data_IF_949418233035
#
_entry.id   IF_949418233035
#
_cell.length_a   1.000
_cell.length_b   1.000
_cell.length_c   1.000
_cell.angle_alpha   90.00
_cell.angle_beta   90.00
_cell.angle_gamma   90.00
#
_symmetry.space_group_name_H-M   'P 1'
#
loop_
_entity.id
_entity.type
_entity.pdbx_description
1 polymer ?
#
# COMPACT_ATOMS: atom_id res chain seq x y z
N UNK A 1 45.15 30.82 -18.27
CA UNK A 1 45.72 30.67 -19.36
C UNK A 1 45.45 29.48 -19.91
N UNK A 2 44.94 29.23 -20.98
CA UNK A 2 44.62 28.00 -21.49
C UNK A 2 42.73 27.97 -21.57
N UNK A 3 41.92 27.74 -21.70
CA UNK A 3 41.94 27.80 -23.44
C UNK A 3 39.89 27.33 -23.85
N UNK A 4 39.32 28.33 -24.39
CA UNK A 4 38.60 28.57 -25.35
C UNK A 4 37.52 27.35 -25.80
N UNK A 5 36.19 27.51 -25.43
CA UNK A 5 35.28 27.01 -26.66
C UNK A 5 34.00 26.63 -25.87
N UNK A 6 32.88 27.45 -26.05
CA UNK A 6 31.76 27.52 -26.77
C UNK A 6 31.10 26.41 -27.61
N UNK A 7 29.69 25.94 -27.67
CA UNK A 7 28.83 25.80 -28.24
C UNK A 7 27.74 25.01 -27.71
N UNK A 8 26.53 25.48 -27.78
CA UNK A 8 25.23 25.06 -28.36
C UNK A 8 24.16 26.49 -28.06
N UNK A 9 23.78 27.32 -28.75
CA UNK A 9 23.24 26.72 -30.40
C UNK A 9 20.80 27.07 -29.66
N UNK A 10 20.79 28.49 -29.93
CA UNK A 10 19.17 28.82 -29.74
C UNK A 10 18.84 28.78 -31.15
N UNK A 11 17.26 27.59 -30.71
CA UNK A 11 16.76 27.78 -32.10
C UNK A 11 14.95 28.46 -31.68
N UNK A 12 14.65 29.51 -31.95
CA UNK A 12 13.47 29.86 -31.67
C UNK A 12 12.67 29.97 -32.73
N UNK A 13 11.71 29.48 -32.73
CA UNK A 13 10.45 29.72 -34.27
C UNK A 13 9.20 30.19 -33.70
N UNK A 14 8.18 30.77 -33.38
CA UNK A 14 7.16 31.28 -32.88
C UNK A 14 6.21 30.36 -34.53
N UNK A 15 5.01 30.49 -34.84
CA UNK A 15 3.50 30.79 -34.18
C UNK A 15 2.61 30.23 -35.12
N UNK A 16 1.32 30.28 -34.23
CA UNK A 16 0.21 30.58 -35.12
C UNK A 16 -0.53 29.28 -36.37
N UNK A 17 -1.36 28.73 -35.95
CA UNK A 17 -2.91 29.20 -36.28
C UNK A 17 -4.05 28.05 -35.94
N UNK A 18 -5.22 28.46 -35.13
CA UNK A 18 -6.36 28.44 -35.61
C UNK A 18 -7.40 27.57 -35.62
N UNK A 19 -8.07 26.83 -35.36
CA UNK A 19 -9.49 25.79 -35.72
C UNK A 19 -9.54 25.17 -34.48
N UNK A 20 -11.17 25.96 -34.62
CA UNK A 20 -12.45 24.90 -34.28
C UNK A 20 -12.60 24.30 -33.28
N UNK A 21 -13.53 24.48 -32.16
CA UNK A 21 -14.31 23.55 -31.20
C UNK A 21 -15.66 23.36 -31.81
N UNK A 22 -16.39 22.23 -31.55
CA UNK A 22 -17.56 21.33 -31.81
C UNK A 22 -17.67 20.63 -30.53
N UNK A 23 -18.57 20.08 -29.76
CA UNK A 23 -19.02 19.48 -28.80
C UNK A 23 -19.36 17.92 -28.96
N UNK A 24 -18.88 17.19 -27.74
CA UNK A 24 -19.15 15.85 -27.69
C UNK A 24 -19.88 15.77 -26.11
N UNK A 25 -21.18 15.11 -26.00
CA UNK A 25 -21.96 15.24 -24.87
C UNK A 25 -21.43 13.81 -24.03
N UNK A 26 -21.17 14.85 -22.57
CA UNK A 26 -20.99 13.54 -21.53
C UNK A 26 -22.59 13.50 -20.82
N UNK A 27 -23.29 12.27 -20.41
CA UNK A 27 -24.21 11.40 -19.59
C UNK A 27 -23.71 11.87 -18.22
N UNK A 28 -24.78 12.12 -17.79
CA UNK A 28 -24.88 12.35 -16.10
C UNK A 28 -25.36 11.04 -15.65
N UNK A 29 -24.47 9.98 -15.13
CA UNK A 29 -24.36 9.07 -13.96
C UNK A 29 -24.66 9.78 -12.21
N UNK A 30 -25.22 9.86 -11.85
CA UNK A 30 -25.59 9.60 -10.46
C UNK A 30 -24.24 10.01 -9.46
N UNK A 31 -24.51 11.42 -9.40
CA UNK A 31 -23.24 11.67 -8.09
C UNK A 31 -24.50 12.14 -7.03
N UNK A 32 -24.91 11.21 -6.16
CA UNK A 32 -25.46 11.99 -4.95
C UNK A 32 -24.44 11.74 -3.67
N UNK A 33 -23.86 12.71 -3.24
CA UNK A 33 -23.67 13.28 -1.91
C UNK A 33 -24.71 14.26 -1.88
N UNK A 34 -24.42 14.84 -0.11
CA UNK A 34 -25.30 15.39 0.65
C UNK A 34 -26.50 14.68 1.45
N UNK A 35 -26.42 14.89 2.82
CA UNK A 35 -27.80 14.20 3.53
C UNK A 35 -28.26 15.53 3.99
N UNK A 36 -30.08 15.10 3.81
CA UNK A 36 -30.63 16.20 4.58
C UNK A 36 -31.35 15.43 5.18
N UNK A 37 -32.03 15.48 6.76
CA UNK A 37 -32.73 14.73 7.48
C UNK A 37 -34.10 14.23 7.11
N UNK A 38 -34.34 12.95 6.67
CA UNK A 38 -35.56 12.30 6.43
C UNK A 38 -36.56 12.48 8.03
N UNK A 39 -37.04 13.40 8.45
CA UNK A 39 -38.22 13.36 9.72
C UNK A 39 -39.26 14.14 8.84
N UNK A 40 -40.75 13.33 9.27
CA UNK A 40 -41.56 13.61 8.59
C UNK A 40 -41.94 13.41 6.90
N UNK A 41 -42.54 12.49 6.77
CA UNK A 41 -43.73 12.30 6.27
C UNK A 41 -44.00 10.85 6.29
N UNK A 42 -45.15 10.93 7.02
CA UNK A 42 -46.24 9.71 7.65
C UNK A 42 -47.06 8.70 6.61
N UNK A 43 -46.02 7.91 6.13
CA UNK A 43 -46.52 7.02 4.72
C UNK A 43 -46.50 5.56 6.10
N UNK A 44 -47.81 4.72 6.00
CA UNK A 44 -48.27 3.81 6.58
C UNK A 44 -46.94 2.27 5.95
N UNK A 45 -46.59 1.80 7.40
CA UNK A 45 -46.23 0.65 7.14
C UNK A 45 -46.36 -0.58 6.86
N UNK A 46 -45.97 -0.53 5.21
CA UNK A 46 -46.14 -1.94 4.81
C UNK A 46 -44.70 -2.94 4.74
N UNK A 47 -45.03 -3.66 6.08
CA UNK A 47 -43.49 -4.61 6.24
C UNK A 47 -43.19 -5.12 5.29
N UNK A 48 -41.85 -4.99 5.19
CA UNK A 48 -41.12 -5.79 4.45
C UNK A 48 -40.80 -6.95 4.77
N UNK A 49 -40.58 -8.06 4.04
CA UNK A 49 -40.45 -9.45 4.84
C UNK A 49 -38.36 -9.07 5.34
N UNK A 50 -38.09 -9.97 6.35
CA UNK A 50 -36.96 -10.05 6.98
C UNK A 50 -35.89 -10.47 5.86
N UNK A 51 -35.04 -9.38 5.53
CA UNK A 51 -34.26 -9.53 4.16
C UNK A 51 -33.21 -11.14 5.37
N UNK A 52 -33.37 -12.09 5.11
CA UNK A 52 -32.89 -13.33 5.84
C UNK A 52 -31.09 -12.76 5.66
N UNK A 53 -30.68 -12.95 7.21
CA UNK A 53 -29.10 -12.66 7.50
C UNK A 53 -27.82 -13.64 6.79
N UNK A 54 -27.43 -12.71 5.76
CA UNK A 54 -26.26 -13.86 5.52
C UNK A 54 -25.65 -14.17 6.06
N UNK A 55 -25.77 -15.62 6.09
CA UNK A 55 -24.74 -16.15 7.13
C UNK A 55 -23.54 -15.56 6.82
N UNK A 56 -22.29 -15.92 7.82
CA UNK A 56 -21.47 -15.46 7.44
C UNK A 56 -20.76 -17.34 6.18
N UNK A 57 -20.47 -17.00 5.04
CA UNK A 57 -19.80 -18.28 4.20
C UNK A 57 -18.47 -18.74 5.59
N UNK A 58 -18.80 -19.90 6.59
CA UNK A 58 -17.61 -20.30 7.00
C UNK A 58 -16.90 -20.10 5.55
N UNK A 59 -15.31 -19.67 5.66
CA UNK A 59 -14.38 -20.42 4.62
C UNK A 59 -14.57 -21.49 4.76
N UNK A 60 -14.89 -22.37 4.21
CA UNK A 60 -14.30 -23.81 3.60
C UNK A 60 -12.81 -23.82 3.55
N UNK A 61 -11.97 -24.64 4.69
CA UNK A 61 -10.82 -24.73 4.41
C UNK A 61 -10.37 -25.57 2.56
N UNK A 62 -10.24 -24.62 1.85
CA UNK A 62 -9.89 -25.30 1.04
C UNK A 62 -8.60 -26.52 0.84
N UNK A 63 -9.40 -27.77 0.79
CA UNK A 63 -8.91 -28.80 0.89
C UNK A 63 -8.13 -28.28 -1.37
N UNK A 64 -6.58 -28.34 -0.87
CA UNK A 64 -6.16 -28.68 -2.59
C UNK A 64 -6.08 -27.38 -3.63
N UNK A 65 -5.71 -26.46 -3.93
CA UNK A 65 -6.03 -25.40 -4.47
C UNK A 65 -5.64 -26.56 -5.95
N UNK A 66 -6.36 -26.91 -6.60
CA UNK A 66 -6.60 -27.87 -7.83
C UNK A 66 -6.35 -27.26 -8.99
N UNK A 67 -4.88 -28.10 -9.43
CA UNK A 67 -3.91 -27.82 -10.64
C UNK A 67 -4.69 -27.26 -12.07
N UNK A 68 -4.27 -26.09 -12.76
CA UNK A 68 -4.65 -26.70 -14.17
C UNK A 68 -2.79 -25.87 -15.04
N UNK A 69 -2.05 -26.70 -14.86
CA UNK A 69 -0.63 -25.72 -15.93
C UNK A 69 0.28 -27.26 -15.53
N UNK A 70 0.63 -28.61 -15.83
CA UNK A 70 1.35 -29.29 -15.58
C UNK A 70 2.41 -28.76 -16.30
N UNK A 71 3.66 -28.73 -15.59
CA UNK A 71 5.02 -28.61 -16.33
C UNK A 71 6.16 -27.94 -14.81
N UNK A 72 6.69 -28.96 -14.08
CA UNK A 72 7.71 -29.27 -13.19
C UNK A 72 7.90 -27.99 -12.28
N UNK A 73 7.35 -26.91 -12.14
CA UNK A 73 7.50 -26.20 -11.29
C UNK A 73 7.07 -25.77 -9.48
N UNK A 74 7.82 -25.27 -8.80
CA UNK A 74 7.18 -25.65 -7.08
C UNK A 74 6.07 -24.58 -6.89
N UNK A 75 6.08 -23.12 -8.02
CA UNK A 75 5.23 -22.48 -7.57
C UNK A 75 4.38 -22.34 -8.71
N UNK A 76 3.50 -21.47 -8.91
CA UNK A 76 2.71 -20.62 -10.00
C UNK A 76 3.36 -19.14 -10.48
N UNK A 77 3.76 -18.44 -9.27
CA UNK A 77 3.93 -17.15 -9.12
C UNK A 77 5.21 -17.06 -7.79
N UNK A 78 6.58 -16.82 -8.04
CA UNK A 78 6.98 -16.27 -7.39
C UNK A 78 7.15 -14.80 -6.70
N UNK A 79 6.89 -14.09 -5.69
CA UNK A 79 6.88 -12.64 -5.35
C UNK A 79 8.08 -12.26 -5.06
N UNK A 80 8.98 -11.80 -5.35
CA UNK A 80 10.99 -11.05 -4.31
C UNK A 80 10.64 -9.94 -3.51
N UNK A 81 10.14 -9.81 -2.49
CA UNK A 81 9.63 -8.22 -1.39
C UNK A 81 8.49 -8.57 -1.12
N UNK A 82 7.95 -8.19 0.20
CA UNK A 82 6.80 -8.38 0.63
C UNK A 82 6.77 -6.79 1.05
N UNK A 83 6.85 -5.55 0.62
CA UNK A 83 6.18 -4.48 0.47
C UNK A 83 4.50 -4.54 0.18
N UNK A 84 3.78 -3.20 -0.07
CA UNK A 84 2.69 -3.56 -0.34
C UNK A 84 2.36 -3.90 -1.92
N UNK A 85 3.40 -3.58 -3.08
CA UNK A 85 3.11 -4.29 -4.20
C UNK A 85 3.38 -5.89 -4.05
N UNK A 86 4.26 -5.99 -3.27
CA UNK A 86 4.14 -7.70 -3.46
C UNK A 86 3.28 -8.18 -2.70
N UNK A 87 2.71 -7.53 -1.46
CA UNK A 87 1.47 -8.11 -0.91
C UNK A 87 -0.43 -8.24 -1.97
N UNK A 88 -0.11 -6.64 -2.44
CA UNK A 88 -1.07 -6.65 -3.06
C UNK A 88 -0.76 -7.57 -4.34
N UNK A 89 0.38 -8.06 -4.83
CA UNK A 89 0.06 -9.01 -6.03
C UNK A 89 0.06 -10.50 -5.51
N UNK A 90 0.41 -11.11 -4.47
CA UNK A 90 -0.09 -12.14 -3.43
C UNK A 90 -1.24 -12.57 -3.28
N UNK A 91 -1.88 -11.42 -2.82
CA UNK A 91 -3.25 -11.43 -3.03
C UNK A 91 -4.28 -11.78 -4.39
N UNK A 92 -3.60 -11.00 -5.10
CA UNK A 92 -4.79 -10.90 -6.31
C UNK A 92 -4.36 -12.59 -6.84
N UNK A 93 -2.83 -13.05 -6.77
CA UNK A 93 -2.66 -14.20 -7.48
C UNK A 93 -3.54 -15.74 -6.21
N UNK A 94 -3.65 -15.38 -5.49
CA UNK A 94 -4.29 -16.14 -4.72
C UNK A 94 -6.17 -16.43 -5.10
N UNK A 95 -6.18 -14.99 -5.31
CA UNK A 95 -7.66 -14.80 -5.33
C UNK A 95 -7.97 -15.90 -7.25
N UNK A 96 -7.13 -15.88 -7.95
CA UNK A 96 -6.71 -16.44 -9.40
C UNK A 96 -6.62 -18.17 -9.33
N UNK A 97 -6.44 -18.33 -7.81
CA UNK A 97 -6.47 -20.03 -7.58
C UNK A 97 -4.45 -20.18 -7.67
N UNK A 98 -3.24 -19.26 -8.31
CA UNK A 98 -2.07 -19.67 -8.17
C UNK A 98 -1.85 -20.56 -6.95
N UNK A 99 -1.04 -20.89 -7.14
CA UNK A 99 0.17 -21.33 -6.08
C UNK A 99 1.21 -20.29 -5.67
N UNK A 100 1.28 -19.69 -4.95
CA UNK A 100 1.65 -18.26 -4.43
C UNK A 100 3.13 -18.40 -3.63
N UNK A 101 4.42 -18.16 -3.68
CA UNK A 101 5.26 -17.68 -2.70
C UNK A 101 5.47 -16.22 -2.82
N UNK A 102 5.87 -15.50 -1.36
CA UNK A 102 6.62 -14.37 -1.34
C UNK A 102 8.23 -14.85 -0.18
N UNK A 103 9.37 -14.10 -1.23
CA UNK A 103 10.42 -14.14 -0.69
C UNK A 103 10.49 -12.72 -0.03
N UNK A 104 10.80 -12.56 1.57
CA UNK A 104 11.65 -10.93 2.22
C UNK A 104 12.08 -11.59 3.03
N UNK A 105 13.19 -10.55 3.15
CA UNK A 105 14.62 -10.50 3.49
C UNK A 105 14.38 -9.81 5.60
N UNK A 106 13.64 -9.35 5.47
CA UNK A 106 13.21 -7.74 6.35
C UNK A 106 12.40 -8.00 6.93
N UNK A 107 11.29 -7.01 7.14
CA UNK A 107 9.76 -7.49 7.67
C UNK A 107 8.83 -7.43 6.47
N UNK A 108 7.51 -7.81 6.56
CA UNK A 108 6.31 -7.64 5.75
C UNK A 108 5.97 -6.58 5.67
N UNK A 109 5.54 -5.95 5.19
CA UNK A 109 4.93 -4.67 5.12
C UNK A 109 6.03 -3.59 4.25
N UNK A 110 6.80 -3.98 3.74
CA UNK A 110 7.97 -3.27 3.68
C UNK A 110 8.28 -1.83 3.81
N UNK A 111 8.96 -0.77 3.09
CA UNK A 111 9.45 0.78 3.51
C UNK A 111 7.75 1.37 3.83
N UNK A 112 6.60 1.24 3.25
CA UNK A 112 5.10 1.74 3.38
C UNK A 112 4.90 1.59 4.82
N UNK A 113 4.62 0.30 5.10
CA UNK A 113 4.40 0.14 6.57
C UNK A 113 5.70 0.33 7.64
N UNK A 114 6.83 0.38 7.27
CA UNK A 114 7.24 -0.03 8.65
C UNK A 114 8.08 0.86 8.71
N UNK A 115 8.59 2.11 7.49
CA UNK A 115 9.26 3.12 8.11
C UNK A 115 9.30 4.58 6.72
N UNK A 116 7.94 4.50 6.54
CA UNK A 116 7.40 5.13 5.49
C UNK A 116 5.79 5.94 5.61
N UNK A 117 4.96 5.55 4.60
CA UNK A 117 3.63 5.76 4.86
C UNK A 117 3.27 5.86 6.40
N UNK A 118 2.61 4.71 6.53
CA UNK A 118 1.85 4.51 8.17
C UNK A 118 2.80 5.30 8.93
N UNK A 119 3.86 5.07 9.76
CA UNK A 119 4.64 5.90 10.55
C UNK A 119 4.54 7.79 10.51
N UNK A 120 4.80 7.85 9.08
CA UNK A 120 4.37 9.34 8.82
C UNK A 120 3.25 10.06 8.89
N UNK A 121 1.96 8.83 8.60
CA UNK A 121 0.90 9.62 8.34
C UNK A 121 0.22 9.86 10.24
N UNK A 122 0.85 9.00 10.58
CA UNK A 122 0.28 8.89 11.79
C UNK A 122 0.77 9.83 12.87
N UNK A 123 2.21 10.34 12.56
CA UNK A 123 2.57 11.41 12.92
C UNK A 123 2.36 12.64 12.52
N UNK A 124 1.62 13.21 11.31
CA UNK A 124 0.64 13.62 10.79
C UNK A 124 -0.20 14.05 11.27
N UNK A 125 -0.66 12.75 11.47
CA UNK A 125 -1.93 13.19 12.31
C UNK A 125 -2.57 13.70 13.31
N UNK A 126 -1.46 13.51 14.44
CA UNK A 126 -1.22 14.04 15.68
C UNK A 126 -0.97 15.30 15.59
N UNK A 127 0.03 15.95 15.06
CA UNK A 127 0.33 17.26 14.56
C UNK A 127 -0.57 18.11 14.19
N UNK A 128 -1.36 17.40 13.16
CA UNK A 128 -2.31 18.35 12.87
C UNK A 128 -3.44 18.48 13.60
N UNK A 129 -3.71 17.60 14.33
CA UNK A 129 -4.52 17.74 15.79
C UNK A 129 -3.99 18.40 17.20
N UNK A 130 -2.80 18.48 16.91
CA UNK A 130 -2.17 19.73 18.01
C UNK A 130 -2.33 20.91 17.61
N UNK A 131 -1.94 21.27 16.19
CA UNK A 131 -2.45 22.26 15.68
C UNK A 131 -3.77 23.05 15.28
N UNK A 132 -4.47 21.96 15.51
CA UNK A 132 -6.14 22.77 15.52
C UNK A 132 -6.25 22.87 17.21
N UNK A 133 -5.75 22.29 18.04
CA UNK A 133 -6.15 22.88 19.32
C UNK A 133 -5.28 23.76 19.90
N UNK A 134 -3.98 24.40 19.39
CA UNK A 134 -3.51 25.62 19.37
C UNK A 134 -3.82 27.04 18.84
N UNK A 135 -5.30 26.08 17.61
CA UNK A 135 -5.92 27.52 17.17
C UNK A 135 -6.76 28.14 18.16
N UNK A 136 -6.91 29.36 18.88
CA UNK A 136 -7.39 29.50 19.83
C UNK A 136 -8.89 30.59 19.15
N UNK A 137 -8.33 30.73 18.45
CA UNK A 137 -9.82 31.79 17.79
C UNK A 137 -10.22 30.80 16.93
N UNK A 138 -9.81 29.54 15.97
CA UNK A 138 -10.89 28.39 15.52
C UNK A 138 -11.48 27.72 16.41
N UNK A 139 -11.03 27.63 17.65
CA UNK A 139 -11.54 27.09 18.67
C UNK A 139 -12.73 27.40 19.20
N UNK A 140 -12.56 28.73 19.66
CA UNK A 140 -13.30 30.14 20.22
C UNK A 140 -14.69 30.12 19.29
N UNK A 141 -14.50 30.17 17.99
CA UNK A 141 -16.08 29.75 17.02
C UNK A 141 -16.27 28.90 16.88
N UNK A 142 -15.74 28.07 17.27
CA UNK A 142 -16.92 26.62 17.53
C UNK A 142 -16.94 26.70 18.51
N UNK A 143 -17.12 27.57 19.33
CA UNK A 143 -17.66 27.18 21.27
C UNK A 143 -16.60 26.59 22.05
N UNK A 144 -15.90 26.45 21.85
CA UNK A 144 -14.81 25.46 22.79
C UNK A 144 -13.70 26.24 23.15
N UNK A 145 -13.45 26.14 24.56
CA UNK A 145 -12.38 26.44 25.20
C UNK A 145 -11.23 25.75 25.42
N UNK A 146 -9.97 25.93 25.14
CA UNK A 146 -9.24 24.88 25.51
C UNK A 146 -7.80 25.68 26.31
N UNK A 147 -7.76 25.39 27.45
CA UNK A 147 -6.54 25.91 28.05
C UNK A 147 -5.15 25.62 27.79
N UNK A 148 -4.48 24.72 27.98
CA UNK A 148 -3.49 23.78 27.82
C UNK A 148 -3.11 23.11 26.65
N UNK A 149 -2.80 23.24 25.63
CA UNK A 149 -2.71 21.98 24.70
C UNK A 149 -0.95 21.45 24.77
N UNK A 150 -0.98 20.33 24.85
CA UNK A 150 0.83 19.66 25.71
C UNK A 150 0.41 18.27 24.84
N UNK A 151 1.58 18.17 24.16
CA UNK A 151 2.19 16.78 23.61
C UNK A 151 3.71 16.30 24.54
N UNK A 152 3.44 14.97 24.73
CA UNK A 152 4.63 13.76 25.29
C UNK A 152 4.90 13.08 23.87
N UNK A 153 6.20 13.90 23.21
CA UNK A 153 7.24 13.19 22.14
C UNK A 153 7.03 11.79 21.97
N UNK A 154 7.67 11.03 23.21
CA UNK A 154 8.13 9.41 23.33
C UNK A 154 6.77 8.95 23.30
N UNK A 155 5.20 9.36 24.15
CA UNK A 155 4.39 9.09 23.46
C UNK A 155 3.57 8.86 22.35
N UNK A 156 4.06 9.89 21.67
CA UNK A 156 3.35 10.06 20.05
C UNK A 156 4.37 9.04 19.45
N UNK A 157 5.98 9.00 19.60
CA UNK A 157 6.44 8.12 18.55
C UNK A 157 5.75 6.70 18.87
N UNK A 158 5.30 6.18 20.37
CA UNK A 158 5.03 5.06 20.66
C UNK A 158 3.62 4.41 19.91
N UNK A 159 2.84 5.69 19.60
CA UNK A 159 1.42 5.65 18.93
C UNK A 159 1.93 5.07 17.14
N UNK A 160 2.88 5.95 17.00
CA UNK A 160 3.25 5.27 15.46
C UNK A 160 3.51 4.04 15.59
N UNK A 161 4.70 3.71 16.33
CA UNK A 161 5.34 2.22 16.59
C UNK A 161 4.26 0.92 16.29
N UNK A 162 3.29 1.42 17.49
CA UNK A 162 2.17 0.56 17.74
C UNK A 162 1.43 0.58 16.56
N UNK A 163 0.87 1.47 15.88
CA UNK A 163 0.38 1.64 14.33
C UNK A 163 1.13 0.70 13.37
N UNK A 164 2.00 0.69 13.17
CA UNK A 164 3.15 -0.03 12.18
C UNK A 164 3.02 -1.02 12.50
N UNK A 165 3.35 -1.60 13.53
CA UNK A 165 3.31 -3.00 13.97
C UNK A 165 1.78 -4.07 14.29
N UNK A 166 1.09 -3.21 14.36
CA UNK A 166 -0.31 -3.92 14.36
C UNK A 166 -0.82 -4.41 12.77
N UNK A 167 -0.54 -3.05 12.03
CA UNK A 167 -0.58 -3.06 10.55
C UNK A 167 0.14 -4.22 9.74
N UNK A 168 1.08 -4.59 9.80
CA UNK A 168 2.59 -5.21 9.99
C UNK A 168 1.72 -7.05 9.98
N UNK A 169 1.22 -7.09 11.78
CA UNK A 169 1.29 -8.31 11.72
C UNK A 169 -0.71 -8.74 11.36
N UNK A 170 -1.21 -7.79 10.76
CA UNK A 170 -2.10 -8.19 10.28
C UNK A 170 -1.96 -8.68 8.91
N UNK A 171 -0.93 -7.79 7.75
CA UNK A 171 -0.49 -8.48 6.84
C UNK A 171 -0.09 -9.93 6.86
N UNK A 172 1.03 -9.63 7.57
CA UNK A 172 1.42 -11.11 7.97
C UNK A 172 0.40 -12.44 8.13
N UNK A 173 -0.57 -12.08 9.00
CA UNK A 173 -1.87 -13.10 9.31
C UNK A 173 -2.65 -13.49 8.24
N UNK A 174 -3.03 -12.34 6.77
CA UNK A 174 -3.54 -12.41 6.20
C UNK A 174 -3.21 -13.46 5.08
N UNK A 175 -1.83 -13.45 4.41
CA UNK A 175 -1.34 -13.83 3.95
C UNK A 175 -1.19 -15.55 4.43
N UNK A 176 -0.82 -15.62 5.29
CA UNK A 176 -1.20 -16.69 5.92
C UNK A 176 -2.56 -17.60 6.17
N UNK A 177 -3.57 -16.82 6.56
CA UNK A 177 -4.72 -17.32 6.30
C UNK A 177 -5.06 -17.96 4.81
N UNK A 178 -4.60 -17.31 3.84
CA UNK A 178 -4.74 -17.42 2.45
C UNK A 178 -3.93 -17.92 2.15
N UNK A 179 -2.86 -19.09 2.81
CA UNK A 179 -2.53 -20.12 1.88
C UNK A 179 -1.18 -19.60 1.27
N UNK A 180 -0.59 -18.04 1.44
CA UNK A 180 0.78 -17.82 0.59
C UNK A 180 1.94 -18.11 1.50
N UNK A 181 2.78 -19.22 1.06
CA UNK A 181 4.30 -19.15 1.44
C UNK A 181 4.82 -18.06 1.89
N UNK A 182 5.49 -17.75 2.78
CA UNK A 182 6.23 -16.35 3.46
C UNK A 182 7.55 -17.38 3.52
N UNK A 183 8.63 -16.99 2.22
CA UNK A 183 9.86 -17.37 2.75
C UNK A 183 11.16 -16.45 3.18
N UNK A 184 11.89 -16.70 4.62
CA UNK A 184 12.36 -15.35 4.98
C UNK A 184 13.87 -15.87 4.66
N UNK A 185 14.31 -14.72 3.44
CA UNK A 185 15.47 -14.44 2.80
C UNK A 185 15.63 -13.78 1.69
N UNK A 186 16.79 -13.30 1.09
CA UNK A 186 17.23 -12.14 0.22
C UNK A 186 17.11 -13.11 -1.03
N UNK A 187 15.83 -12.80 -2.33
CA UNK A 187 16.03 -13.47 -2.90
C UNK A 187 16.64 -13.18 -4.19
N UNK A 188 17.28 -14.17 -5.27
CA UNK A 188 18.40 -13.68 -6.02
C UNK A 188 17.91 -14.82 -7.59
N UNK A 189 17.43 -13.94 -8.40
CA UNK A 189 17.17 -14.73 -9.69
C UNK A 189 18.47 -15.51 -10.14
N UNK A 190 18.12 -16.22 -9.99
CA UNK A 190 19.48 -16.94 -11.00
C UNK A 190 19.37 -17.67 -12.14
N UNK A 191 18.29 -17.73 -12.75
CA UNK A 191 17.83 -17.86 -14.20
C UNK A 191 16.28 -17.92 -14.22
N UNK A 192 15.92 -18.15 -15.92
CA UNK A 192 14.81 -17.40 -16.62
C UNK A 192 13.31 -17.53 -15.54
N UNK A 193 13.66 -18.92 -14.40
CA UNK A 193 12.14 -19.72 -14.23
C UNK A 193 12.62 -19.87 -12.54
N UNK A 194 13.96 -19.74 -12.31
CA UNK A 194 14.60 -20.09 -10.72
C UNK A 194 15.16 -18.86 -10.59
N UNK A 195 14.71 -18.52 -9.06
CA UNK A 195 14.64 -18.16 -7.73
C UNK A 195 15.89 -18.60 -6.53
N UNK A 196 16.50 -18.27 -6.46
CA UNK A 196 17.34 -18.54 -5.01
C UNK A 196 16.99 -17.91 -3.94
N UNK A 197 16.97 -18.36 -2.50
CA UNK A 197 16.88 -17.21 -1.47
C UNK A 197 17.55 -17.46 -0.10
N UNK A 198 17.96 -17.08 0.58
CA UNK A 198 18.68 -17.64 1.66
C UNK A 198 19.05 -16.44 3.06
N UNK A 199 19.45 -16.62 4.15
CA UNK A 199 19.90 -15.48 4.72
C UNK A 199 21.83 -15.79 4.80
N UNK A 200 22.08 -14.46 4.78
CA UNK A 200 23.33 -14.21 4.77
C UNK A 200 24.00 -15.00 6.17
N UNK A 201 24.76 -16.63 5.88
CA UNK A 201 25.36 -17.10 7.00
C UNK A 201 24.56 -18.34 7.01
N UNK A 202 24.13 -18.68 6.00
CA UNK A 202 22.81 -20.00 5.96
C UNK A 202 23.35 -20.47 4.36
N UNK A 203 22.25 -21.94 4.43
CA UNK A 203 22.23 -22.41 2.92
C UNK A 203 21.24 -21.73 2.22
N UNK A 204 21.04 -21.39 1.28
CA UNK A 204 20.64 -21.01 0.21
C UNK A 204 19.40 -22.38 -0.35
N UNK A 205 18.49 -21.94 -0.31
CA UNK A 205 17.36 -23.07 -1.05
C UNK A 205 17.03 -22.22 -2.09
N UNK A 206 16.99 -23.20 -3.00
CA UNK A 206 16.39 -23.08 -4.56
C UNK A 206 14.64 -23.21 -4.88
N UNK A 207 14.03 -22.49 -5.69
CA UNK A 207 12.67 -23.04 -6.09
C UNK A 207 12.52 -22.36 -7.61
N UNK A 208 11.65 -22.77 -8.25
CA UNK A 208 11.37 -22.81 -9.67
C UNK A 208 9.95 -22.45 -9.15
N UNK A 209 9.41 -21.51 -10.37
CA UNK A 209 8.03 -20.97 -10.43
C UNK A 209 7.75 -20.59 -12.26
N UNK A 210 6.67 -20.68 -12.48
CA UNK A 210 6.55 -20.11 -13.55
C UNK A 210 6.61 -18.78 -13.74
N UNK A 211 6.01 -18.12 -12.99
CA UNK A 211 6.12 -16.19 -13.10
C UNK A 211 6.85 -15.74 -11.97
N UNK A 212 7.76 -14.91 -11.98
CA UNK A 212 8.47 -13.94 -11.05
C UNK A 212 7.87 -12.34 -11.31
N UNK A 213 7.82 -12.01 -10.10
CA UNK A 213 7.75 -10.72 -9.88
C UNK A 213 8.70 -10.15 -8.59
N UNK A 214 9.06 -9.29 -9.34
CA UNK A 214 10.54 -8.31 -8.53
C UNK A 214 9.40 -7.13 -7.88
N UNK A 215 9.29 -6.95 -6.73
CA UNK A 215 8.69 -6.14 -6.06
C UNK A 215 9.61 -5.62 -4.80
N UNK A 216 10.85 -5.54 -5.14
CA UNK A 216 12.51 -5.27 -4.09
C UNK A 216 11.63 -3.67 -3.20
N UNK A 217 11.40 -2.59 -4.06
CA UNK A 217 11.45 -1.46 -3.58
C UNK A 217 12.44 -0.77 -3.65
N UNK A 218 12.27 0.49 -2.67
CA UNK A 218 13.62 1.80 -3.44
C UNK A 218 14.22 1.94 -1.70
N UNK A 219 15.62 2.16 -1.42
CA UNK A 219 16.18 3.38 -0.92
C UNK A 219 16.57 4.77 -1.08
N UNK A 220 16.24 5.10 0.35
CA UNK A 220 16.96 6.63 -0.33
C UNK A 220 18.42 7.10 -0.70
N UNK A 221 18.54 7.81 -1.27
CA UNK A 221 19.40 8.42 -1.56
C UNK A 221 20.47 9.40 -0.70
N UNK A 222 21.41 9.03 -0.20
CA UNK A 222 22.24 9.56 1.05
C UNK A 222 23.59 10.51 0.21
N UNK A 223 23.69 11.57 0.02
CA UNK A 223 24.80 12.13 -0.52
C UNK A 223 26.29 11.94 0.26
N UNK A 224 27.10 11.77 -0.54
CA UNK A 224 28.51 11.38 0.18
C UNK A 224 28.99 12.17 1.31
N UNK A 225 29.13 12.14 2.78
CA UNK A 225 29.89 13.04 3.57
C UNK A 225 28.49 12.69 4.81
N UNK A 226 27.53 12.16 4.40
CA UNK A 226 26.50 12.85 5.72
C UNK A 226 25.99 10.83 6.50
N UNK A 227 26.53 11.08 7.58
CA UNK A 227 25.60 9.99 7.99
C UNK A 227 24.25 9.80 8.23
N UNK A 228 24.11 8.21 8.34
CA UNK A 228 22.24 8.20 8.22
C UNK A 228 22.35 7.49 10.12
N UNK A 229 21.23 8.05 10.77
CA UNK A 229 20.74 7.37 12.07
C UNK A 229 19.99 6.41 12.08
N UNK A 230 19.88 5.40 11.19
CA UNK A 230 19.10 4.39 10.80
C UNK A 230 18.06 4.36 10.92
#
# INVERSE_FOLDING_TARGET
MYSTAISLSAAATAAAAVGGARPGAIRPAELRFCGLRREALGLRSLRAPPRAAATPRKAAAATGNGAAGSGGFDYDLVIIGAGVGGHGAALHAVEKGLKTAIIEGDVVGGTCVNRGCVPSKALLAVSGRMRELQDEHHMKSLGLQVSTAGYDRQAVADHANNLASKIRSNLTNSMKALGVDILTGFGTIVGKQKVRYGKVGFPDNEITARNIIIATGSVPFVPNGIEIDG
#
